data_IF_205508016145
#
_entry.id   IF_205508016145
#
_cell.length_a   1.000
_cell.length_b   1.000
_cell.length_c   1.000
_cell.angle_alpha   90.00
_cell.angle_beta   90.00
_cell.angle_gamma   90.00
#
_symmetry.space_group_name_H-M   'P 1'
#
loop_
_entity.id
_entity.type
_entity.pdbx_description
1 polymer ?
#
# COMPACT_ATOMS: atom_id res chain seq x y z
N UNK A 1 -14.67 0.33 -25.07
CA UNK A 1 -13.64 1.22 -24.79
C UNK A 1 -13.11 0.70 -23.24
N UNK A 2 -11.53 1.15 -23.19
CA UNK A 2 -11.10 0.50 -22.64
C UNK A 2 -11.15 1.86 -21.06
N UNK A 3 -11.20 1.20 -19.87
CA UNK A 3 -11.89 2.15 -18.80
C UNK A 3 -10.16 1.61 -18.23
N UNK A 4 -9.24 1.64 -18.56
CA UNK A 4 -8.11 0.87 -17.80
C UNK A 4 -7.25 2.14 -17.87
N UNK A 5 -6.43 2.33 -16.93
CA UNK A 5 -5.27 3.32 -16.88
C UNK A 5 -3.99 2.37 -16.13
N UNK A 6 -2.92 3.13 -16.22
CA UNK A 6 -1.16 2.54 -16.17
C UNK A 6 -1.16 2.82 -14.59
N UNK A 7 -0.60 1.99 -13.91
CA UNK A 7 0.09 1.54 -12.48
C UNK A 7 1.49 1.52 -12.28
N UNK A 8 2.47 2.32 -11.45
CA UNK A 8 3.65 2.14 -11.59
C UNK A 8 4.05 1.82 -9.93
N UNK A 9 4.76 0.90 -9.62
CA UNK A 9 4.86 0.88 -8.29
C UNK A 9 6.74 0.50 -8.19
N UNK A 10 7.40 1.43 -7.72
CA UNK A 10 8.87 1.87 -7.71
C UNK A 10 9.30 1.66 -6.08
N UNK A 11 10.36 1.04 -5.84
CA UNK A 11 11.07 1.26 -4.63
C UNK A 11 12.81 1.95 -4.85
N UNK A 12 13.18 2.22 -3.53
CA UNK A 12 14.18 2.64 -4.29
C UNK A 12 15.32 2.33 -4.57
N UNK A 13 15.12 0.96 -5.12
CA UNK A 13 16.36 0.10 -5.55
C UNK A 13 15.96 -0.73 -7.08
N UNK A 14 14.19 -0.52 -7.24
CA UNK A 14 14.11 -0.98 -8.54
C UNK A 14 12.70 -0.80 -8.64
N UNK A 15 11.99 -0.78 -10.12
CA UNK A 15 10.66 -1.11 -10.35
C UNK A 15 10.10 -2.22 -9.39
N UNK A 16 9.35 -2.26 -8.59
CA UNK A 16 8.43 -3.69 -8.83
C UNK A 16 7.31 -4.07 -9.41
N UNK A 17 7.08 -3.04 -10.11
CA UNK A 17 5.33 -3.91 -10.89
C UNK A 17 4.98 -2.57 -11.94
N UNK A 18 4.70 -2.87 -12.95
CA UNK A 18 3.92 -1.78 -13.67
C UNK A 18 3.27 -2.98 -14.70
N UNK A 19 1.71 -2.33 -14.93
CA UNK A 19 0.16 -2.69 -15.20
C UNK A 19 -0.30 -1.75 -15.91
N UNK A 20 -0.91 -1.93 -16.93
CA UNK A 20 -1.48 -1.09 -18.06
C UNK A 20 -3.03 -1.85 -18.31
N UNK A 21 -3.43 -2.42 -17.46
CA UNK A 21 -4.65 -3.36 -17.53
C UNK A 21 -5.39 -2.73 -16.06
N UNK A 22 -5.31 -1.94 -15.12
CA UNK A 22 -5.92 -1.62 -14.44
C UNK A 22 -7.10 -0.79 -14.55
N UNK A 23 -7.99 -1.43 -13.56
CA UNK A 23 -9.26 -0.89 -14.12
C UNK A 23 -9.77 -0.03 -12.09
N UNK A 24 -9.45 -0.43 -11.46
CA UNK A 24 -9.17 0.06 -10.08
C UNK A 24 -8.44 0.05 -9.50
N UNK A 25 -7.91 1.05 -8.19
CA UNK A 25 -6.68 0.79 -7.32
C UNK A 25 -7.32 2.13 -6.29
N UNK A 26 -7.25 0.54 -5.16
CA UNK A 26 -7.59 1.42 -3.62
C UNK A 26 -6.07 0.99 -3.07
N UNK A 27 -6.62 2.66 -2.28
CA UNK A 27 -4.85 2.82 -1.72
C UNK A 27 -5.25 3.03 -0.30
N UNK A 28 -4.25 2.81 0.56
CA UNK A 28 -4.15 3.07 2.31
C UNK A 28 -3.97 4.64 1.99
N UNK A 29 -4.62 5.31 2.16
CA UNK A 29 -4.08 7.28 2.13
C UNK A 29 -4.37 7.63 3.51
N UNK A 30 -3.22 8.57 4.14
CA UNK A 30 -3.32 8.81 5.22
C UNK A 30 -5.10 9.34 5.69
N UNK A 31 -5.74 10.52 4.49
CA UNK A 31 -6.79 10.47 5.39
C UNK A 31 -8.12 9.49 5.41
N UNK A 32 -7.58 7.97 4.87
CA UNK A 32 -8.43 7.01 4.84
C UNK A 32 -8.49 6.23 3.31
N UNK A 33 -8.65 5.30 3.21
CA UNK A 33 -9.04 4.77 1.66
C UNK A 33 -9.57 5.36 0.94
N UNK A 34 -8.58 4.92 -0.29
CA UNK A 34 -9.32 5.90 -1.15
C UNK A 34 -9.47 4.79 -2.26
N UNK A 35 -10.07 5.37 -2.92
CA UNK A 35 -10.44 4.30 -4.45
C UNK A 35 -10.01 4.85 -5.91
N UNK A 36 -9.23 4.81 -6.68
CA UNK A 36 -8.77 5.65 -8.14
C UNK A 36 -9.50 4.76 -9.38
N UNK A 37 -10.08 5.22 -10.27
CA UNK A 37 -10.39 4.83 -11.07
C UNK A 37 -10.06 5.33 -12.24
N UNK A 38 -10.07 5.43 -13.74
CA UNK A 38 -9.72 5.85 -14.81
C UNK A 38 -10.51 7.56 -14.75
N UNK A 39 -9.78 8.27 -15.54
CA UNK A 39 -9.95 10.02 -15.54
C UNK A 39 -10.15 10.37 -13.76
N UNK A 40 -9.97 9.85 -12.55
CA UNK A 40 -9.73 10.27 -11.72
C UNK A 40 -8.93 11.67 -11.66
N UNK A 41 -9.37 12.90 -11.09
CA UNK A 41 -8.75 13.91 -10.64
C UNK A 41 -7.23 13.84 -10.22
N UNK A 42 -6.31 15.05 -10.73
CA UNK A 42 -4.84 14.78 -10.56
C UNK A 42 -4.63 14.78 -8.89
N UNK A 43 -3.79 13.99 -8.17
CA UNK A 43 -3.43 13.68 -6.88
C UNK A 43 -2.42 13.53 -6.85
N UNK A 44 -1.57 13.86 -5.15
CA UNK A 44 -0.94 13.10 -4.57
C UNK A 44 -0.90 13.11 -3.26
N UNK A 45 -0.69 12.11 -2.26
CA UNK A 45 -1.21 11.51 -1.65
C UNK A 45 -0.06 10.75 -0.51
N UNK A 46 0.16 10.57 0.50
CA UNK A 46 0.57 9.87 1.28
C UNK A 46 -0.15 8.42 1.86
N UNK A 47 1.01 7.46 1.92
CA UNK A 47 0.53 5.87 2.21
C UNK A 47 0.51 5.58 3.60
N UNK A 48 -0.39 4.83 4.41
CA UNK A 48 -0.16 4.86 6.08
C UNK A 48 -0.12 3.09 5.35
N UNK A 49 0.38 2.28 6.78
CA UNK A 49 0.17 0.89 7.01
C UNK A 49 -1.32 0.38 6.78
N UNK A 50 -1.15 -0.21 5.24
CA UNK A 50 -2.76 -1.01 5.01
C UNK A 50 -2.56 -1.81 3.72
N UNK A 51 -3.36 -2.49 3.23
CA UNK A 51 -3.64 -3.11 1.94
C UNK A 51 -3.48 -2.35 0.82
N UNK A 52 -2.85 -2.03 -0.55
CA UNK A 52 -3.10 -1.76 -1.79
C UNK A 52 -3.55 -2.96 -2.57
N UNK A 53 -4.63 -2.53 -2.93
CA UNK A 53 -5.33 -3.31 -3.83
C UNK A 53 -5.45 -3.17 -5.47
N UNK A 54 -4.99 -3.78 -6.20
CA UNK A 54 -5.13 -3.77 -7.53
C UNK A 54 -5.68 -4.46 -8.51
N UNK A 55 -6.86 -3.69 -8.78
CA UNK A 55 -8.17 -4.70 -9.79
C UNK A 55 -7.70 -5.01 -11.37
N UNK A 56 -7.57 -5.88 -12.06
CA UNK A 56 -7.05 -5.61 -13.23
C UNK A 56 -8.04 -6.56 -14.02
N UNK A 57 -8.26 -6.39 -15.36
CA UNK A 57 -9.03 -7.38 -15.81
C UNK A 57 -8.77 -8.76 -15.59
N UNK A 58 -7.64 -9.29 -15.07
CA UNK A 58 -7.25 -10.67 -15.02
C UNK A 58 -7.71 -11.16 -13.63
N UNK A 59 -7.79 -9.66 -12.93
CA UNK A 59 -8.48 -10.28 -11.39
C UNK A 59 -8.13 -9.58 -10.65
N UNK A 60 -8.00 -9.54 -9.07
CA UNK A 60 -7.44 -8.96 -7.99
C UNK A 60 -5.98 -9.39 -7.22
N UNK A 61 -5.33 -7.87 -7.18
CA UNK A 61 -4.04 -7.89 -6.25
C UNK A 61 -3.73 -7.25 -5.23
N UNK A 62 -3.05 -8.16 -4.38
CA UNK A 62 -3.38 -7.02 -3.15
C UNK A 62 -1.68 -7.43 -2.17
N UNK A 63 -1.80 -6.58 -1.93
CA UNK A 63 0.22 -5.79 -1.73
C UNK A 63 -0.48 -5.21 -0.34
N UNK A 64 0.77 -5.64 1.01
CA UNK A 64 1.00 -5.28 2.06
C UNK A 64 2.01 -3.49 1.85
N UNK A 65 1.91 -2.64 2.05
CA UNK A 65 2.70 -1.66 2.27
C UNK A 65 2.66 -0.83 3.70
N UNK A 66 3.71 -0.27 4.08
CA UNK A 66 3.86 0.00 5.47
C UNK A 66 3.69 2.10 4.75
N UNK A 67 4.29 2.46 3.89
CA UNK A 67 4.82 3.97 3.35
C UNK A 67 4.90 4.01 2.00
N UNK A 68 4.34 5.61 1.96
CA UNK A 68 4.68 5.67 0.17
C UNK A 68 4.28 7.32 0.01
N UNK A 69 4.42 7.18 -0.94
CA UNK A 69 3.79 8.63 -1.89
C UNK A 69 3.50 7.73 -3.29
N UNK A 70 1.90 8.34 -3.39
CA UNK A 70 1.19 8.40 -4.95
C UNK A 70 1.30 9.54 -5.24
N UNK A 71 0.98 9.07 -6.50
CA UNK A 71 0.87 10.56 -7.57
C UNK A 71 -0.05 10.46 -8.65
N UNK A 72 -1.58 10.60 -8.74
CA UNK A 72 -2.09 10.00 -9.98
C UNK A 72 -2.20 11.16 -10.86
N UNK A 73 -2.05 11.09 -12.11
CA UNK A 73 -1.84 12.41 -13.28
C UNK A 73 -2.12 11.78 -14.53
N UNK A 74 -2.94 12.31 -15.60
CA UNK A 74 -2.98 12.04 -16.41
C UNK A 74 -3.05 10.07 -16.81
N UNK A 75 -3.93 9.23 -16.11
CA UNK A 75 -4.38 8.07 -16.16
C UNK A 75 -3.49 7.38 -15.69
N UNK A 76 -2.30 8.03 -14.82
CA UNK A 76 -0.90 7.30 -14.84
C UNK A 76 -0.79 7.22 -13.25
N UNK A 77 -0.70 6.03 -12.34
CA UNK A 77 -0.72 6.23 -10.88
C UNK A 77 0.50 5.52 -10.64
N UNK A 78 1.44 6.65 -9.97
CA UNK A 78 2.66 6.46 -9.58
C UNK A 78 2.65 6.15 -7.88
N UNK A 79 3.29 4.65 -7.73
CA UNK A 79 4.06 4.76 -6.29
C UNK A 79 5.17 4.28 -5.85
N UNK A 80 5.78 5.06 -4.93
CA UNK A 80 6.64 5.19 -4.40
C UNK A 80 7.10 4.70 -3.03
N UNK A 81 7.49 3.67 -2.90
CA UNK A 81 7.45 3.06 -1.67
C UNK A 81 8.71 2.20 -0.71
N UNK A 82 9.13 2.33 -0.24
CA UNK A 82 10.39 1.32 0.44
C UNK A 82 9.92 -0.11 0.98
N UNK A 83 8.40 0.11 1.08
CA UNK A 83 7.96 -1.65 1.63
C UNK A 83 6.79 -2.30 1.20
N UNK A 84 7.02 -3.07 0.33
CA UNK A 84 5.89 -3.73 -0.23
C UNK A 84 5.95 -4.93 -0.06
N UNK A 85 4.67 -5.78 0.25
CA UNK A 85 5.12 -7.23 0.24
C UNK A 85 3.82 -7.71 -0.61
N UNK A 86 4.26 -9.12 -1.59
CA UNK A 86 2.78 -9.42 -2.36
C UNK A 86 2.10 -10.35 -1.19
N UNK A 87 1.06 -10.31 -1.20
CA UNK A 87 0.28 -11.06 0.20
C UNK A 87 0.12 -12.36 -0.53
N UNK A 88 0.36 -12.79 -1.74
CA UNK A 88 0.08 -14.40 -2.18
C UNK A 88 1.49 -14.92 -1.73
N UNK A 89 2.69 -14.13 -1.89
CA UNK A 89 3.95 -14.22 -1.54
C UNK A 89 4.29 -14.61 0.13
N UNK A 90 3.17 -13.51 1.20
CA UNK A 90 3.14 -13.59 2.02
C UNK A 90 3.16 -15.14 3.60
N UNK A 91 4.30 -15.54 3.46
CA UNK A 91 3.97 -16.81 4.41
C UNK A 91 4.05 -16.28 5.97
N UNK A 92 3.26 -17.31 6.41
CA UNK A 92 2.89 -16.87 7.94
C UNK A 92 4.21 -16.61 8.99
N UNK A 93 5.46 -17.29 8.66
CA UNK A 93 6.15 -17.15 9.51
C UNK A 93 6.99 -15.94 9.49
N UNK A 94 6.70 -14.89 8.33
CA UNK A 94 7.02 -13.91 8.22
C UNK A 94 5.87 -12.70 8.54
N UNK A 95 4.58 -13.34 8.32
CA UNK A 95 3.66 -12.32 9.17
C UNK A 95 3.84 -12.77 10.54
N UNK A 96 4.08 -13.63 11.52
CA UNK A 96 4.23 -13.24 12.41
C UNK A 96 5.71 -12.84 12.76
N UNK A 97 6.81 -12.57 12.05
CA UNK A 97 7.51 -11.89 12.80
C UNK A 97 6.98 -10.41 12.26
N UNK A 98 6.37 -10.13 11.28
CA UNK A 98 6.33 -8.71 11.45
C UNK A 98 5.40 -7.86 12.53
N UNK A 99 4.47 -8.75 12.59
CA UNK A 99 3.53 -8.48 14.07
C UNK A 99 4.64 -8.08 15.44
N UNK A 100 5.68 -9.15 15.33
CA UNK A 100 6.48 -9.07 16.51
C UNK A 100 7.14 -7.84 16.68
N UNK A 101 8.14 -7.58 15.33
CA UNK A 101 8.95 -6.38 15.67
C UNK A 101 7.69 -5.18 15.97
N UNK A 102 6.36 -4.90 14.83
CA UNK A 102 5.92 -4.33 15.48
C UNK A 102 5.43 -3.88 16.92
N UNK A 103 4.98 -4.74 17.11
CA UNK A 103 4.83 -4.86 18.90
C UNK A 103 6.05 -4.52 19.85
N UNK A 104 7.16 -5.03 19.33
CA UNK A 104 8.55 -4.34 20.18
C UNK A 104 8.59 -2.61 19.83
N UNK A 105 8.23 -2.49 18.26
CA UNK A 105 8.14 -0.90 18.29
C UNK A 105 7.00 -0.01 19.08
N UNK A 106 6.07 -0.50 19.28
CA UNK A 106 5.21 -0.07 20.15
C UNK A 106 5.42 0.20 21.27
N UNK A 107 6.03 -0.64 21.75
CA UNK A 107 6.60 -0.83 23.22
C UNK A 107 7.51 0.15 23.66
N UNK A 108 8.56 0.94 22.27
CA UNK A 108 8.95 1.61 22.70
C UNK A 108 9.17 3.70 23.57
N UNK A 109 10.04 3.23 24.49
CA UNK A 109 8.55 5.00 25.23
C UNK A 109 8.88 5.91 24.45
N UNK A 110 9.81 6.64 23.51
CA UNK A 110 9.95 7.69 23.27
C UNK A 110 9.43 7.47 21.77
N UNK A 111 7.68 7.48 21.57
CA UNK A 111 7.18 7.32 20.72
C UNK A 111 6.31 8.52 20.99
N UNK A 112 6.61 10.05 19.62
CA UNK A 112 5.52 10.74 19.74
C UNK A 112 3.94 10.42 19.04
N UNK A 113 2.86 11.01 19.08
CA UNK A 113 1.62 10.69 18.77
C UNK A 113 1.49 9.69 17.43
N UNK A 114 1.92 10.90 16.76
CA UNK A 114 2.11 10.15 14.88
C UNK A 114 2.81 8.77 14.85
N UNK A 115 3.80 8.72 15.38
CA UNK A 115 4.65 7.87 14.87
C UNK A 115 3.89 6.28 15.83
N UNK A 116 3.18 6.60 17.35
CA UNK A 116 2.52 5.92 17.79
C UNK A 116 1.14 5.44 16.81
N UNK A 117 0.24 6.72 16.19
CA UNK A 117 -0.64 6.12 15.43
C UNK A 117 -0.20 4.97 13.93
N UNK A 118 1.00 5.64 13.51
CA UNK A 118 1.70 4.58 12.41
C UNK A 118 1.90 3.03 12.81
N UNK A 119 2.51 2.93 14.05
CA UNK A 119 2.65 1.65 13.97
C UNK A 119 1.61 1.29 14.74
N UNK A 120 0.55 1.28 15.81
CA UNK A 120 -0.98 0.79 15.87
C UNK A 120 -1.59 0.39 14.47
N UNK A 121 -1.87 1.45 13.60
CA UNK A 121 -2.26 0.76 11.98
C UNK A 121 -1.71 0.01 11.52
N UNK A 122 -0.23 -0.60 11.35
CA UNK A 122 0.56 -1.32 11.30
C UNK A 122 0.07 -2.64 11.83
N UNK A 123 -0.18 -2.81 13.43
CA UNK A 123 -0.44 -3.67 13.99
C UNK A 123 -1.63 -3.99 13.92
N UNK A 124 -2.60 -3.43 14.02
CA UNK A 124 -4.11 -3.49 13.39
C UNK A 124 -3.99 -4.30 11.70
N UNK A 125 -3.27 -3.82 11.03
CA UNK A 125 -3.59 -4.22 9.04
C UNK A 125 -2.92 -5.40 9.46
N UNK A 126 -1.66 -5.97 10.04
CA UNK A 126 -1.12 -7.13 10.06
C UNK A 126 -2.35 -8.21 10.77
N UNK A 127 -2.71 -7.69 11.94
CA UNK A 127 -3.37 -9.26 12.61
C UNK A 127 -4.40 -9.35 11.79
N UNK A 128 -5.24 -8.31 10.30
CA UNK A 128 -6.33 -8.93 9.75
C UNK A 128 -5.52 -9.61 8.85
N UNK A 129 -4.76 -10.14 8.80
CA UNK A 129 -4.09 -10.91 7.90
C UNK A 129 -3.66 -12.17 8.44
N UNK A 130 -4.00 -12.08 9.41
CA UNK A 130 -3.63 -13.83 10.25
C UNK A 130 -4.91 -14.50 10.01
#
# INVERSE_FOLDING_TARGET
MSEEFKIEIVNPEKSFLSKEDVTEVIIPAFEGEMGILKDHIPIISFLKPGILTIMTKSGEHKYYVEDGIIEFKSNNLSVLTSSILDLKELENDKLQNLLKEAEEEANKQEMNDQSKYLVDQKIEVLKSLN
#
